data_IF_095075259274
#
_entry.id   IF_095075259274
#
_cell.length_a   1.000
_cell.length_b   1.000
_cell.length_c   1.000
_cell.angle_alpha   90.00
_cell.angle_beta   90.00
_cell.angle_gamma   90.00
#
_symmetry.space_group_name_H-M   'P 1'
#
loop_
_entity.id
_entity.type
_entity.pdbx_description
1 polymer ?
#
# COMPACT_ATOMS: atom_id res chain seq x y z
N UNK A 1 4.92 -8.84 16.52
CA UNK A 1 6.11 -9.23 16.02
C UNK A 1 6.53 -7.99 14.74
N UNK A 2 7.62 -7.51 14.51
CA UNK A 2 7.89 -6.35 13.29
C UNK A 2 8.21 -7.04 12.41
N UNK A 3 7.68 -6.78 11.07
CA UNK A 3 8.70 -6.91 9.93
C UNK A 3 10.40 -6.79 9.76
N UNK A 4 10.87 -7.32 9.11
CA UNK A 4 12.68 -6.82 9.00
C UNK A 4 12.51 -5.95 8.67
N UNK A 5 13.53 -4.73 8.69
CA UNK A 5 13.89 -3.48 7.99
C UNK A 5 13.98 -4.01 6.39
N UNK A 6 15.12 -4.88 6.47
CA UNK A 6 15.14 -4.87 4.98
C UNK A 6 13.73 -5.58 4.07
N UNK A 7 13.29 -6.44 4.19
CA UNK A 7 11.84 -6.76 3.88
C UNK A 7 11.16 -5.23 3.54
N UNK A 8 10.79 -4.61 4.94
CA UNK A 8 10.27 -3.05 4.68
C UNK A 8 10.77 -2.42 3.37
N UNK A 9 12.23 -2.59 3.48
CA UNK A 9 12.81 -1.32 2.57
C UNK A 9 12.54 -1.63 1.23
N UNK A 10 12.63 -3.06 0.73
CA UNK A 10 12.34 -3.64 -0.55
C UNK A 10 10.73 -2.99 -0.51
N UNK A 11 9.68 -3.72 -0.01
CA UNK A 11 8.39 -3.20 -0.56
C UNK A 11 8.20 -1.65 -0.85
N UNK A 12 8.68 -1.03 0.32
CA UNK A 12 8.84 0.52 0.03
C UNK A 12 9.39 1.03 -0.97
N UNK A 13 10.56 0.56 -1.86
CA UNK A 13 11.06 1.03 -2.87
C UNK A 13 10.00 0.40 -4.26
N UNK A 14 9.90 -0.78 -4.09
CA UNK A 14 8.21 -1.33 -5.15
C UNK A 14 7.53 -0.56 -5.33
N UNK A 15 6.18 0.04 -4.17
CA UNK A 15 5.40 0.37 -4.07
C UNK A 15 6.00 1.91 -4.15
N UNK A 16 6.87 2.54 -3.61
CA UNK A 16 7.39 3.91 -4.18
C UNK A 16 7.69 4.07 -6.14
N UNK A 17 8.53 2.91 -6.60
CA UNK A 17 8.42 3.08 -8.43
C UNK A 17 7.65 2.83 -8.31
N UNK A 18 5.66 2.04 -8.41
CA UNK A 18 4.86 1.49 -8.90
C UNK A 18 3.95 3.51 -9.10
N UNK A 19 3.69 4.08 -7.26
CA UNK A 19 3.07 5.85 -7.12
C UNK A 19 3.91 6.61 -7.76
N UNK A 20 5.07 6.30 -8.05
CA UNK A 20 6.05 7.68 -8.48
C UNK A 20 5.68 7.51 -10.47
N UNK A 21 5.25 6.24 -10.93
CA UNK A 21 5.21 6.02 -12.31
C UNK A 21 3.82 6.55 -12.57
N UNK A 22 2.79 7.00 -11.54
CA UNK A 22 1.30 7.52 -11.77
C UNK A 22 1.79 8.59 -11.67
N UNK A 23 2.36 9.16 -10.71
CA UNK A 23 2.55 10.57 -10.31
C UNK A 23 2.17 11.28 -9.00
N UNK A 24 2.37 12.18 -8.28
CA UNK A 24 1.75 12.23 -7.10
C UNK A 24 0.63 12.78 -6.94
N UNK A 25 0.23 13.78 -8.17
CA UNK A 25 -0.93 14.71 -8.12
C UNK A 25 -2.10 13.10 -8.56
N UNK A 26 -1.94 12.26 -9.42
CA UNK A 26 -2.30 11.14 -9.73
C UNK A 26 -3.22 10.24 -8.75
N UNK A 27 -2.06 9.92 -7.75
CA UNK A 27 -2.35 9.11 -6.69
C UNK A 27 -2.65 10.28 -6.18
N UNK A 28 -2.82 11.15 -5.54
CA UNK A 28 -3.46 12.37 -4.86
C UNK A 28 -5.06 11.99 -5.24
N UNK A 29 -5.67 12.65 -6.38
CA UNK A 29 -6.52 12.81 -7.03
C UNK A 29 -7.76 11.09 -6.95
N UNK A 30 -6.67 10.35 -6.90
CA UNK A 30 -7.29 8.90 -6.79
C UNK A 30 -7.65 8.34 -5.31
N UNK A 31 -6.83 8.96 -4.33
CA UNK A 31 -7.48 8.48 -3.75
C UNK A 31 -8.30 9.27 -2.54
N UNK A 32 -8.40 11.21 -3.37
CA UNK A 32 -9.67 11.65 -2.80
C UNK A 32 -10.92 10.81 -3.66
N UNK A 33 -10.91 10.27 -4.56
CA UNK A 33 -12.10 9.70 -5.62
C UNK A 33 -12.53 8.78 -4.37
N UNK A 34 -11.29 7.83 -3.95
CA UNK A 34 -11.78 6.98 -3.00
C UNK A 34 -12.38 6.96 -1.86
N UNK A 35 -12.11 8.87 -0.97
CA UNK A 35 -12.53 8.95 -0.24
C UNK A 35 -14.04 9.56 -0.56
N UNK A 36 -14.18 9.86 -1.38
CA UNK A 36 -15.52 10.60 -2.30
C UNK A 36 -16.76 9.54 -2.23
N UNK A 37 -16.10 8.64 -2.56
CA UNK A 37 -16.97 7.18 -2.50
C UNK A 37 -17.30 6.85 -1.21
N UNK A 38 -16.98 6.95 -0.23
CA UNK A 38 -17.05 6.54 1.05
C UNK A 38 -16.01 5.29 1.34
N UNK A 39 -15.35 5.32 0.42
CA UNK A 39 -14.13 4.10 0.60
C UNK A 39 -13.46 4.06 1.31
N UNK A 40 -12.70 3.26 1.96
CA UNK A 40 -11.72 3.26 3.28
C UNK A 40 -10.40 3.74 2.97
N UNK A 41 -9.86 4.26 3.83
CA UNK A 41 -8.07 4.11 3.02
C UNK A 41 -7.69 3.03 3.12
N UNK A 42 -8.12 1.67 3.56
CA UNK A 42 -7.38 0.72 3.91
C UNK A 42 -7.91 -0.05 2.52
N UNK A 43 -8.82 0.59 1.84
CA UNK A 43 -9.34 -0.18 0.45
C UNK A 43 -8.50 0.35 -0.68
N UNK A 44 -7.68 1.78 -0.44
CA UNK A 44 -6.66 2.02 -1.19
C UNK A 44 -5.71 2.04 -1.17
N UNK A 45 -5.17 2.07 -0.23
CA UNK A 45 -3.40 1.48 -0.03
C UNK A 45 -3.54 -0.06 -0.70
N UNK A 46 -4.50 -1.02 -0.48
CA UNK A 46 -4.69 -2.70 -1.06
C UNK A 46 -4.65 -2.81 -2.40
N UNK A 47 -5.14 -1.96 -2.89
CA UNK A 47 -5.74 -1.86 -4.36
C UNK A 47 -4.58 -1.35 -4.84
N UNK A 48 -3.65 0.00 -4.30
CA UNK A 48 -2.42 0.39 -5.10
C UNK A 48 -1.59 -1.16 -4.91
N UNK A 49 -1.53 -1.76 -4.02
CA UNK A 49 -0.86 -3.03 -4.17
C UNK A 49 -0.81 -4.10 -5.04
N UNK A 50 -2.53 -4.31 -4.89
CA UNK A 50 -3.00 -5.28 -5.89
C UNK A 50 -2.63 -4.77 -7.39
N UNK A 51 -2.58 -3.03 -7.67
CA UNK A 51 -2.57 -2.91 -9.15
C UNK A 51 -1.00 -2.62 -9.14
N UNK A 52 -0.26 -2.56 -7.90
CA UNK A 52 1.94 -2.66 -8.40
C UNK A 52 1.48 -4.25 -9.74
N UNK A 53 1.39 -5.16 -8.95
CA UNK A 53 1.69 -6.36 -9.41
C UNK A 53 2.84 -6.92 -8.79
N UNK A 54 3.28 -6.11 -7.20
CA UNK A 54 4.30 -6.60 -6.37
C UNK A 54 3.84 -8.28 -6.05
N UNK A 55 5.22 -8.98 -6.64
CA UNK A 55 4.75 -10.50 -6.25
C UNK A 55 5.66 -10.78 -4.60
N UNK A 56 4.19 -11.19 -3.49
CA UNK A 56 4.88 -12.16 -2.21
C UNK A 56 4.89 -12.95 -2.39
N UNK A 57 6.32 -13.86 -2.58
CA UNK A 57 6.51 -15.01 -2.16
C UNK A 57 6.43 -15.40 -0.77
N UNK A 58 5.94 -16.79 -1.04
CA UNK A 58 6.42 -17.31 0.31
C UNK A 58 7.57 -18.12 1.37
N UNK A 59 8.41 -18.02 0.41
CA UNK A 59 10.20 -18.41 0.69
C UNK A 59 10.53 -19.62 1.04
N UNK A 60 9.20 -20.59 0.72
CA UNK A 60 9.28 -21.73 0.97
C UNK A 60 8.59 -22.58 -0.69
N UNK A 61 9.77 -22.58 -1.90
CA UNK A 61 9.33 -22.71 -3.21
C UNK A 61 8.63 -21.90 -4.07
N UNK A 62 7.68 -20.61 -3.76
CA UNK A 62 7.44 -19.56 -4.56
C UNK A 62 8.11 -18.41 -4.31
N UNK A 63 9.44 -18.30 -4.99
CA UNK A 63 9.38 -16.72 -5.46
C UNK A 63 8.75 -15.76 -5.67
N UNK A 64 8.75 -14.78 -5.19
CA UNK A 64 8.02 -13.50 -5.16
C UNK A 64 9.23 -12.37 -5.55
N UNK A 65 8.94 -11.00 -5.86
CA UNK A 65 9.31 -9.92 -5.45
C UNK A 65 9.85 -9.74 -4.41
N UNK A 66 9.08 -10.10 -2.77
CA UNK A 66 9.54 -10.37 -1.71
C UNK A 66 8.60 -11.15 -1.25
N UNK A 67 9.49 -12.16 -0.74
CA UNK A 67 10.15 -13.20 0.01
C UNK A 67 9.29 -13.20 1.28
N UNK A 68 8.19 -13.03 1.89
CA UNK A 68 7.50 -12.57 3.17
C UNK A 68 6.83 -13.82 4.71
N UNK A 69 6.20 -14.88 3.22
CA UNK A 69 5.53 -15.30 4.52
C UNK A 69 5.78 -16.47 5.77
N UNK A 70 7.27 -16.72 5.48
CA UNK A 70 7.85 -17.55 6.98
C UNK A 70 7.28 -16.71 7.91
N UNK A 71 7.30 -15.45 8.60
CA UNK A 71 6.81 -14.71 9.47
C UNK A 71 5.69 -13.42 9.88
N UNK A 72 4.98 -13.79 8.46
CA UNK A 72 4.20 -12.37 8.18
C UNK A 72 3.06 -12.58 8.04
N UNK A 73 1.78 -11.77 8.45
CA UNK A 73 0.71 -12.14 8.24
C UNK A 73 -0.18 -10.84 7.57
N UNK A 74 -0.85 -10.86 7.30
CA UNK A 74 -2.08 -9.40 6.42
C UNK A 74 -2.20 -8.60 7.57
N UNK A 75 -2.18 -8.35 8.48
CA UNK A 75 -1.99 -7.50 9.38
C UNK A 75 -0.50 -6.55 9.31
N UNK A 76 0.19 -7.86 9.32
CA UNK A 76 1.81 -6.89 9.14
C UNK A 76 2.06 -6.53 7.89
N UNK A 77 1.72 -6.98 6.98
CA UNK A 77 0.90 -6.06 5.38
C UNK A 77 0.67 -5.20 5.32
N UNK A 78 -0.55 -4.70 5.99
CA UNK A 78 -1.64 -4.26 6.58
C UNK A 78 -1.02 -2.96 6.66
N UNK A 79 -0.11 -2.78 7.74
CA UNK A 79 0.67 -1.97 8.33
C UNK A 79 1.63 -1.57 7.72
N UNK A 80 2.43 -2.22 6.97
CA UNK A 80 3.31 -1.72 6.14
C UNK A 80 2.71 -1.17 5.55
N UNK A 81 1.68 -1.66 4.53
CA UNK A 81 1.19 -0.22 3.16
C UNK A 81 1.13 1.27 3.74
N UNK A 82 0.08 0.68 4.98
CA UNK A 82 -0.23 1.77 5.05
C UNK A 82 0.29 3.12 5.20
N UNK A 83 1.66 2.70 5.93
CA UNK A 83 2.97 3.33 6.61
C UNK A 83 3.41 3.93 5.49
N UNK A 84 3.72 3.23 4.01
CA UNK A 84 4.30 3.47 3.33
C UNK A 84 3.51 4.89 2.21
N UNK A 85 2.33 4.37 2.11
CA UNK A 85 1.31 5.53 1.21
C UNK A 85 1.69 6.80 1.99
N UNK A 86 1.62 6.87 3.07
CA UNK A 86 1.49 7.91 4.03
C UNK A 86 2.84 8.60 4.07
N UNK A 87 3.78 8.12 4.13
CA UNK A 87 5.37 8.41 4.06
C UNK A 87 5.74 9.00 2.23
N UNK A 88 4.43 8.39 1.40
CA UNK A 88 4.73 8.75 0.06
C UNK A 88 3.91 10.26 -0.25
N UNK A 89 3.16 10.40 0.83
CA UNK A 89 2.94 12.01 1.06
C UNK A 89 1.10 12.39 0.52
N UNK A 90 0.65 10.84 0.27
CA UNK A 90 -0.62 10.92 0.40
C UNK A 90 -1.90 11.39 1.22
N UNK A 91 -2.63 12.61 1.36
CA UNK A 91 -2.69 13.19 2.21
C UNK A 91 -4.51 12.12 2.26
N UNK A 92 -4.60 11.60 3.39
CA UNK A 92 -6.01 11.21 3.71
C UNK A 92 -7.04 12.34 4.20
N UNK A 93 -7.60 13.03 3.83
CA UNK A 93 -8.75 13.80 4.45
C UNK A 93 -9.81 12.94 4.05
N UNK A 94 -10.85 12.39 5.01
CA UNK A 94 -11.97 12.34 4.89
C UNK A 94 -12.59 13.17 4.57
N UNK A 95 -13.24 13.30 3.25
CA UNK A 95 -14.14 13.82 2.60
C UNK A 95 -15.60 13.01 2.66
N UNK A 96 -15.66 14.24 4.16
CA UNK A 96 -17.13 13.76 5.50
C UNK A 96 -18.30 14.66 4.23
N UNK A 97 -18.76 14.13 3.49
CA UNK A 97 -20.11 13.70 2.74
C UNK A 97 -20.64 13.56 4.25
N UNK A 98 -20.93 14.81 5.00
CA UNK A 98 -22.31 14.89 5.99
C UNK A 98 -22.94 15.19 4.97
N UNK A 99 -23.79 13.92 4.76
CA UNK A 99 -25.09 13.76 4.11
C UNK A 99 -25.94 15.73 5.01
N UNK A 100 -27.08 16.08 4.45
CA UNK A 100 -27.76 17.00 5.04
C UNK A 100 -28.79 16.41 6.06
#
# INVERSE_FOLDING_TARGET
MKIKTEDYAKLKELMFEYLNKMGVEKVQAIANDYSARGLSFTRFYRDCFWFSKIKIGNGIGTQGDINLYAYMDDSHLSTALKKIVREYGVNWNVLCNCKP
#
